data_IF_533160018188
#
_entry.id   IF_533160018188
#
_cell.length_a   1.000
_cell.length_b   1.000
_cell.length_c   1.000
_cell.angle_alpha   90.00
_cell.angle_beta   90.00
_cell.angle_gamma   90.00
#
_symmetry.space_group_name_H-M   'P 1'
#
loop_
_entity.id
_entity.type
_entity.pdbx_description
1 polymer ?
#
# COMPACT_ATOMS: atom_id res chain seq x y z
N UNK A 1 -29.69 14.36 17.92
CA UNK A 1 -29.02 13.90 19.65
C UNK A 1 -27.59 14.26 19.03
N UNK A 2 -27.34 15.42 20.64
CA UNK A 2 -26.26 16.05 20.55
C UNK A 2 -24.64 15.00 20.69
N UNK A 3 -24.01 15.33 19.91
CA UNK A 3 -22.57 14.55 19.73
C UNK A 3 -22.00 14.82 21.00
N UNK A 4 -21.59 13.80 21.83
CA UNK A 4 -20.49 13.67 23.00
C UNK A 4 -19.38 14.31 22.81
N UNK A 5 -18.89 15.01 23.33
CA UNK A 5 -17.51 15.94 22.88
C UNK A 5 -16.23 15.51 23.82
N UNK A 6 -14.99 15.90 23.92
CA UNK A 6 -13.81 15.35 24.89
C UNK A 6 -14.51 16.56 26.19
N UNK A 7 -14.93 17.17 26.01
CA UNK A 7 -15.70 18.62 27.10
C UNK A 7 -16.45 17.84 28.03
N UNK A 8 -17.07 17.05 27.38
CA UNK A 8 -18.21 16.39 28.30
C UNK A 8 -17.76 14.94 29.20
N UNK A 9 -16.33 14.21 28.18
CA UNK A 9 -16.06 13.42 29.46
C UNK A 9 -14.43 14.08 30.18
N UNK A 10 -14.31 14.96 30.20
CA UNK A 10 -13.78 16.28 31.08
C UNK A 10 -14.22 16.36 31.95
N UNK A 11 -15.06 17.05 31.95
CA UNK A 11 -16.34 17.31 33.37
C UNK A 11 -16.80 16.11 34.01
N UNK A 12 -17.78 14.89 32.91
CA UNK A 12 -17.64 13.82 33.99
C UNK A 12 -16.59 13.18 34.50
N UNK A 13 -15.32 12.89 34.08
CA UNK A 13 -14.23 12.52 34.59
C UNK A 13 -13.78 13.46 35.77
N UNK A 14 -13.95 14.58 36.14
CA UNK A 14 -13.55 15.87 36.57
C UNK A 14 -12.20 16.05 36.31
N UNK A 15 -11.39 15.96 35.20
CA UNK A 15 -9.92 16.44 34.83
C UNK A 15 -10.01 17.92 33.52
N UNK A 16 -8.98 18.08 33.21
CA UNK A 16 -8.77 18.78 32.41
C UNK A 16 -9.12 18.32 31.02
N UNK A 17 -9.82 18.69 30.01
CA UNK A 17 -9.72 17.89 28.20
C UNK A 17 -8.13 17.77 28.16
N UNK A 18 -7.16 18.25 28.42
CA UNK A 18 -5.51 18.39 28.23
C UNK A 18 -5.13 16.78 28.73
N UNK A 19 -5.99 16.64 30.02
CA UNK A 19 -5.47 15.31 30.73
C UNK A 19 -6.24 14.36 30.42
N UNK A 20 -7.64 14.09 29.87
CA UNK A 20 -8.46 13.29 28.81
C UNK A 20 -7.55 13.28 27.52
N UNK A 21 -7.17 13.88 26.60
CA UNK A 21 -6.32 14.26 25.53
C UNK A 21 -5.62 13.20 25.89
N UNK A 22 -4.49 13.55 26.85
CA UNK A 22 -3.41 12.66 26.96
C UNK A 22 -3.56 11.19 27.64
N UNK A 23 -4.36 11.28 28.30
CA UNK A 23 -5.36 9.43 28.63
C UNK A 23 -5.62 8.92 27.48
N UNK A 24 -6.44 9.16 26.40
CA UNK A 24 -6.48 8.90 24.89
C UNK A 24 -5.23 8.48 24.22
N UNK A 25 -4.61 9.47 24.34
CA UNK A 25 -3.22 9.20 23.20
C UNK A 25 -1.99 8.26 23.85
N UNK A 26 -2.42 7.71 24.97
CA UNK A 26 -1.80 6.61 25.89
C UNK A 26 -0.08 7.61 26.41
N UNK A 27 -0.23 8.42 26.41
CA UNK A 27 0.70 10.03 26.62
C UNK A 27 1.46 9.09 28.27
N UNK A 28 2.67 8.85 28.24
CA UNK A 28 2.97 8.61 29.34
C UNK A 28 3.26 9.67 30.62
N UNK A 29 3.00 9.64 32.02
CA UNK A 29 2.94 10.13 32.96
C UNK A 29 1.59 10.42 33.21
N UNK A 30 0.46 10.13 33.07
CA UNK A 30 -0.42 10.24 33.71
C UNK A 30 -1.15 9.29 34.63
N UNK A 31 -1.40 9.05 35.72
CA UNK A 31 -1.55 8.27 37.02
C UNK A 31 -2.62 7.37 37.01
N UNK A 32 -1.90 5.76 36.96
CA UNK A 32 -3.15 5.32 36.39
C UNK A 32 -4.52 4.89 36.92
N UNK A 33 -5.27 5.53 38.26
CA UNK A 33 -6.55 5.81 38.72
C UNK A 33 -6.88 6.91 37.76
N UNK A 34 -6.20 7.74 37.39
CA UNK A 34 -6.80 8.93 36.66
C UNK A 34 -7.22 8.46 35.05
N UNK A 35 -6.01 7.86 34.29
CA UNK A 35 -6.10 7.04 33.10
C UNK A 35 -7.86 5.83 32.84
N UNK A 36 -7.43 5.14 34.22
CA UNK A 36 -8.67 4.26 34.21
C UNK A 36 -10.36 5.08 34.15
N UNK A 37 -10.09 5.68 35.64
CA UNK A 37 -11.71 7.19 35.24
C UNK A 37 -11.63 7.39 34.12
N UNK A 38 -11.28 7.98 33.29
CA UNK A 38 -11.49 8.60 32.11
C UNK A 38 -11.73 7.89 31.02
N UNK A 39 -11.10 6.77 30.74
CA UNK A 39 -11.00 5.71 29.73
C UNK A 39 -12.59 4.59 30.37
N UNK A 40 -12.90 4.82 31.52
CA UNK A 40 -14.34 4.58 32.36
C UNK A 40 -15.29 5.12 31.91
N UNK A 41 -14.75 6.46 32.16
CA UNK A 41 -16.33 7.70 31.38
C UNK A 41 -16.38 7.22 29.84
N UNK A 42 -14.79 7.33 28.85
CA UNK A 42 -15.06 7.83 27.37
C UNK A 42 -16.11 6.54 27.29
N UNK A 43 -15.98 5.44 27.81
CA UNK A 43 -16.62 3.50 27.51
C UNK A 43 -18.12 4.27 27.55
N UNK A 44 -18.47 4.59 29.02
CA UNK A 44 -19.92 5.06 29.48
C UNK A 44 -20.86 6.20 28.73
N UNK A 45 -19.82 6.98 27.99
CA UNK A 45 -20.67 7.77 27.25
C UNK A 45 -20.26 7.59 25.73
N UNK A 46 -19.75 6.83 25.23
CA UNK A 46 -19.50 6.34 24.12
C UNK A 46 -18.90 7.16 22.86
N UNK A 47 -18.18 7.86 23.65
CA UNK A 47 -17.59 8.59 23.45
C UNK A 47 -16.05 8.12 22.07
N UNK A 48 -15.96 8.64 20.78
CA UNK A 48 -14.77 8.59 20.32
C UNK A 48 -14.36 9.77 19.92
N UNK A 49 -12.98 10.01 20.53
CA UNK A 49 -12.26 10.84 19.60
C UNK A 49 -12.10 11.19 18.46
N UNK A 50 -12.81 12.41 17.68
CA UNK A 50 -12.78 12.59 16.18
C UNK A 50 -11.65 12.47 15.68
N UNK A 51 -10.79 12.00 14.55
CA UNK A 51 -9.93 12.20 13.83
C UNK A 51 -9.38 13.75 13.61
N UNK A 52 -10.41 14.64 13.05
CA UNK A 52 -10.50 16.09 13.28
C UNK A 52 -9.56 16.41 14.54
N UNK A 53 -9.83 16.23 15.40
CA UNK A 53 -9.80 16.81 16.84
C UNK A 53 -8.49 15.96 16.60
N UNK A 54 -7.74 14.83 16.85
CA UNK A 54 -6.60 14.32 16.91
C UNK A 54 -5.49 14.88 16.09
N UNK A 55 -5.65 15.32 15.24
CA UNK A 55 -4.45 15.94 14.11
C UNK A 55 -4.35 17.42 14.19
N UNK A 56 -5.57 18.20 14.80
CA UNK A 56 -5.46 19.43 15.33
C UNK A 56 -4.05 19.59 16.77
N UNK A 57 -4.13 18.42 17.31
CA UNK A 57 -3.56 18.19 18.74
C UNK A 57 -1.81 17.97 18.32
N UNK A 58 -1.67 17.34 17.45
CA UNK A 58 -0.32 16.50 17.36
C UNK A 58 0.09 16.98 15.39
N UNK A 59 0.03 17.28 14.61
CA UNK A 59 0.68 17.33 13.84
C UNK A 59 0.44 15.99 12.74
N UNK A 60 -0.38 15.01 13.17
CA UNK A 60 -0.61 13.75 12.46
C UNK A 60 -1.72 13.86 11.86
N UNK A 61 -2.42 13.38 10.74
CA UNK A 61 -3.33 12.87 10.18
C UNK A 61 -4.33 11.73 10.69
N UNK A 62 -3.20 10.54 11.07
CA UNK A 62 -3.66 9.22 11.07
C UNK A 62 -4.49 8.12 10.02
N UNK A 63 -3.67 8.93 9.03
CA UNK A 63 -4.45 8.70 7.21
C UNK A 63 -3.29 8.24 6.62
N UNK A 64 -2.92 7.40 6.14
CA UNK A 64 -2.22 6.91 4.77
C UNK A 64 -3.10 6.46 3.84
N UNK A 65 -1.73 7.37 2.64
CA UNK A 65 -2.27 6.79 0.96
C UNK A 65 -1.54 5.54 0.82
N UNK A 66 -2.74 5.15 -0.14
CA UNK A 66 -2.40 4.33 -1.25
C UNK A 66 -2.59 4.51 -2.61
N UNK A 67 -1.73 4.76 -3.24
CA UNK A 67 -1.69 5.88 -4.72
C UNK A 67 -1.14 4.17 -5.75
N UNK A 68 -2.45 4.30 -6.65
CA UNK A 68 -1.93 3.16 -7.53
C UNK A 68 -2.84 3.78 -8.99
N UNK A 69 -2.13 3.10 -9.82
CA UNK A 69 -2.11 3.51 -11.52
C UNK A 69 -4.06 3.11 -11.71
N UNK A 70 -4.15 1.81 -11.49
CA UNK A 70 -5.42 1.16 -11.70
C UNK A 70 -5.79 -0.11 -11.15
N UNK A 71 -7.07 -0.44 -11.21
CA UNK A 71 -7.26 -0.75 -10.04
C UNK A 71 -7.58 -2.64 -10.61
N UNK A 72 -6.94 -3.49 -9.93
CA UNK A 72 -6.69 -4.86 -10.69
C UNK A 72 -6.93 -6.06 -9.29
N UNK A 73 -6.55 -7.29 -9.37
CA UNK A 73 -7.16 -7.83 -8.35
C UNK A 73 -5.72 -8.23 -7.53
N UNK A 74 -4.67 -7.77 -7.79
CA UNK A 74 -3.35 -7.62 -7.34
C UNK A 74 -3.42 -6.74 -6.35
N UNK A 75 -4.20 -5.18 -6.96
CA UNK A 75 -3.77 -4.26 -6.16
C UNK A 75 -4.84 -4.28 -4.98
N UNK A 76 -5.91 -4.87 -5.08
CA UNK A 76 -7.08 -4.50 -4.25
C UNK A 76 -6.43 -5.79 -3.02
N UNK A 77 -5.88 -6.74 -3.25
CA UNK A 77 -5.51 -7.49 -2.29
C UNK A 77 -4.25 -6.96 -1.43
N UNK A 78 -3.34 -6.03 -1.86
CA UNK A 78 -2.22 -5.21 -1.02
C UNK A 78 -3.54 -4.23 -0.77
N UNK A 79 -3.94 -3.34 -1.33
CA UNK A 79 -4.79 -2.27 -0.46
C UNK A 79 -5.29 -2.91 0.59
N UNK A 80 -6.09 -4.56 0.64
CA UNK A 80 -6.86 -4.69 1.65
C UNK A 80 -5.82 -5.24 2.66
N UNK A 81 -4.66 -5.74 3.00
CA UNK A 81 -3.45 -5.88 3.32
C UNK A 81 -3.06 -4.51 3.96
N UNK A 82 -2.80 -3.53 3.36
CA UNK A 82 -3.27 -2.12 3.92
C UNK A 82 -3.64 -1.12 5.01
N UNK A 83 -5.10 -1.95 4.36
CA UNK A 83 -6.09 -1.48 5.28
C UNK A 83 -6.74 -2.11 6.80
N UNK A 84 -5.79 -3.90 6.91
CA UNK A 84 -5.84 -4.40 8.05
C UNK A 84 -4.95 -3.83 8.61
N UNK A 85 -3.86 -3.60 8.28
CA UNK A 85 -2.48 -2.94 9.32
C UNK A 85 -2.72 -1.51 9.66
N UNK A 86 -3.71 -0.62 9.08
CA UNK A 86 -4.10 0.97 8.90
C UNK A 86 -5.19 0.52 10.53
N UNK A 87 -5.93 -0.28 10.33
CA UNK A 87 -7.19 -0.35 11.76
C UNK A 87 -6.29 -1.13 12.91
N UNK A 88 -5.27 -1.90 12.41
CA UNK A 88 -4.65 -2.45 13.76
C UNK A 88 -4.05 -1.67 14.28
N UNK A 89 -3.11 -0.39 13.87
CA UNK A 89 -2.55 0.77 14.21
C UNK A 89 -3.48 2.07 14.43
N UNK A 90 -4.36 1.88 14.61
CA UNK A 90 -5.65 2.83 14.60
C UNK A 90 -5.90 4.42 13.77
N UNK A 91 -5.25 3.86 12.05
CA UNK A 91 -5.00 4.52 11.63
C UNK A 91 -6.26 4.72 10.23
N UNK A 92 -6.48 5.21 9.49
CA UNK A 92 -7.28 5.17 7.84
C UNK A 92 -6.17 5.44 6.48
N UNK A 93 -7.33 4.59 5.80
CA UNK A 93 -6.60 4.32 4.75
C UNK A 93 -7.24 4.86 3.56
N UNK A 94 -6.64 6.10 2.83
CA UNK A 94 -6.58 6.91 1.87
C UNK A 94 -6.38 6.25 0.54
N UNK A 95 -7.28 5.98 -0.52
CA UNK A 95 -7.11 5.14 -1.43
C UNK A 95 -7.28 6.04 -2.76
N UNK A 96 -6.02 6.44 -3.63
CA UNK A 96 -6.00 7.39 -4.60
C UNK A 96 -5.54 6.44 -6.22
N UNK A 97 -6.66 6.55 -7.37
CA UNK A 97 -6.19 6.41 -8.56
C UNK A 97 -5.29 7.68 -9.27
N UNK A 98 -4.55 7.33 -9.74
CA UNK A 98 -3.43 8.86 -10.83
C UNK A 98 -3.35 8.11 -11.57
N UNK A 99 -3.86 8.94 -13.23
CA UNK A 99 -3.49 8.40 -14.28
C UNK A 99 -1.98 8.72 -14.92
N UNK A 100 -1.43 8.03 -14.88
CA UNK A 100 0.21 7.85 -15.43
C UNK A 100 0.59 8.26 -16.60
N UNK A 101 -0.69 8.69 -17.69
CA UNK A 101 -0.65 8.68 -19.12
C UNK A 101 -1.39 9.91 -19.23
N UNK A 102 -1.97 10.98 -17.83
CA UNK A 102 -1.78 12.42 -18.11
C UNK A 102 -1.51 13.57 -18.48
N UNK A 103 -2.07 14.50 -19.65
CA UNK A 103 -1.17 14.98 -19.84
C UNK A 103 -0.39 15.75 -19.34
N UNK A 104 -0.72 16.57 -18.12
CA UNK A 104 -0.40 17.41 -17.03
C UNK A 104 -0.21 16.38 -16.01
N UNK A 105 0.68 15.64 -16.04
CA UNK A 105 0.33 14.71 -14.29
C UNK A 105 1.59 15.24 -13.67
N UNK A 106 2.53 16.76 -13.60
CA UNK A 106 3.20 17.54 -12.85
C UNK A 106 2.06 18.04 -11.59
N UNK A 107 0.97 18.82 -12.82
CA UNK A 107 0.21 19.40 -12.10
C UNK A 107 -0.79 18.64 -11.18
N UNK A 108 -1.49 17.48 -11.76
CA UNK A 108 -2.26 16.69 -11.11
C UNK A 108 -1.46 15.93 -9.62
N UNK A 109 -0.08 16.05 -9.75
CA UNK A 109 0.69 15.49 -8.63
C UNK A 109 0.43 16.58 -7.45
N UNK A 110 0.92 17.92 -7.75
CA UNK A 110 1.20 18.99 -7.27
C UNK A 110 -0.26 19.29 -5.96
N UNK A 111 -1.31 18.95 -6.90
CA UNK A 111 -2.86 19.09 -6.50
C UNK A 111 -3.01 17.92 -5.40
N UNK A 112 -2.64 16.89 -5.91
CA UNK A 112 -3.41 15.35 -4.91
C UNK A 112 -1.93 15.78 -4.09
N UNK A 113 -0.92 15.61 -3.86
CA UNK A 113 0.05 15.96 -2.67
C UNK A 113 -0.26 17.48 -1.76
N UNK A 114 -1.12 18.32 -2.20
CA UNK A 114 -1.46 19.60 -1.58
C UNK A 114 -2.54 19.11 -0.73
N UNK A 115 -3.48 18.86 -1.25
CA UNK A 115 -5.01 18.29 -0.91
C UNK A 115 -4.64 17.07 0.15
N UNK A 116 -4.36 16.23 -0.17
CA UNK A 116 -3.96 14.94 0.90
C UNK A 116 -3.34 15.62 2.07
N UNK A 117 -4.41 15.02 3.17
CA UNK A 117 -3.94 15.44 4.51
C UNK A 117 -3.53 13.87 4.93
N UNK A 118 -2.43 13.31 4.75
CA UNK A 118 -1.72 11.74 4.80
C UNK A 118 -0.56 11.82 5.70
N UNK A 119 -0.09 10.82 6.53
CA UNK A 119 1.10 10.84 7.46
C UNK A 119 2.00 10.06 6.68
N UNK A 120 2.30 9.58 5.33
CA UNK A 120 3.08 8.76 4.11
C UNK A 120 2.01 8.01 3.27
N UNK A 121 2.42 7.39 2.23
CA UNK A 121 2.26 6.93 0.93
C UNK A 121 2.23 5.85 1.13
N UNK A 122 1.70 4.74 0.41
CA UNK A 122 2.30 3.79 -0.02
C UNK A 122 1.74 3.85 -1.31
N UNK A 123 3.27 3.66 -2.26
CA UNK A 123 3.58 3.50 -4.01
C UNK A 123 3.04 1.61 -4.67
N UNK A 124 1.82 1.44 -5.52
CA UNK A 124 2.11 0.21 -6.08
C UNK A 124 2.71 0.62 -7.04
N UNK A 125 2.76 -0.46 -7.95
CA UNK A 125 3.30 -0.39 -9.20
C UNK A 125 2.50 -0.18 -10.28
N UNK A 126 2.91 0.49 -11.69
CA UNK A 126 3.73 0.95 -11.89
C UNK A 126 3.90 2.40 -11.37
N UNK A 127 3.24 3.10 -10.49
CA UNK A 127 3.13 4.17 -9.69
C UNK A 127 4.81 4.56 -9.11
N UNK A 128 4.95 3.42 -8.37
CA UNK A 128 6.05 3.08 -7.27
C UNK A 128 7.76 3.80 -8.28
N UNK A 129 7.30 3.72 -9.63
CA UNK A 129 8.69 3.63 -10.27
C UNK A 129 8.53 4.66 -11.28
N UNK A 130 7.42 5.55 -11.48
CA UNK A 130 7.57 6.90 -11.89
C UNK A 130 8.30 8.28 -11.32
N UNK A 131 8.90 8.68 -11.94
CA UNK A 131 9.81 9.82 -12.00
C UNK A 131 8.85 11.11 -11.23
N UNK A 132 8.08 11.41 -12.18
CA UNK A 132 7.09 12.48 -11.56
C UNK A 132 6.83 12.44 -10.43
N UNK A 133 6.21 11.50 -10.37
CA UNK A 133 5.17 11.06 -9.08
C UNK A 133 6.57 11.18 -7.67
N UNK A 134 7.57 10.35 -7.76
CA UNK A 134 8.35 10.06 -7.19
C UNK A 134 9.03 11.64 -6.98
N UNK A 135 9.63 12.30 -7.61
CA UNK A 135 9.60 13.78 -7.23
C UNK A 135 8.68 14.66 -7.03
N UNK A 136 7.81 14.36 -7.13
CA UNK A 136 6.56 15.62 -6.29
C UNK A 136 6.37 15.37 -4.94
N UNK A 137 6.61 13.82 -4.56
CA UNK A 137 6.49 13.23 -3.06
C UNK A 137 8.14 13.87 -2.57
N UNK A 138 9.24 13.86 -2.84
CA UNK A 138 10.28 14.11 -2.11
C UNK A 138 10.43 15.63 -2.43
N UNK A 139 9.68 16.94 -3.45
CA UNK A 139 9.48 18.23 -3.16
C UNK A 139 9.06 18.40 -1.83
N UNK A 140 7.77 17.85 -1.45
CA UNK A 140 6.71 17.95 -0.39
C UNK A 140 7.25 17.18 0.79
N UNK A 141 8.70 16.46 0.71
CA UNK A 141 9.14 15.82 2.29
C UNK A 141 7.80 14.92 2.56
N UNK A 142 6.92 14.66 1.61
CA UNK A 142 5.97 13.49 2.02
C UNK A 142 6.49 11.77 1.82
N UNK A 143 6.48 11.11 3.00
CA UNK A 143 6.96 10.00 3.11
C UNK A 143 6.12 9.21 2.47
N UNK A 144 7.67 8.17 1.88
CA UNK A 144 6.51 6.96 1.16
C UNK A 144 7.42 5.39 1.36
N UNK A 145 6.16 4.40 0.83
CA UNK A 145 7.11 2.86 0.47
C UNK A 145 6.66 3.04 -0.55
N UNK A 146 7.45 2.29 -1.50
CA UNK A 146 7.39 1.36 -2.75
C UNK A 146 6.85 0.02 -2.75
N UNK A 147 5.94 -0.53 -3.32
CA UNK A 147 5.80 -1.69 -3.33
C UNK A 147 6.42 -2.41 -4.66
N UNK A 148 7.32 -3.36 -4.50
CA UNK A 148 7.97 -3.81 -5.64
C UNK A 148 8.57 -3.24 -6.70
N UNK A 149 9.56 -1.99 -6.80
CA UNK A 149 10.16 -1.34 -7.57
C UNK A 149 10.90 -1.83 -8.19
N UNK A 150 11.00 -1.12 -9.55
CA UNK A 150 11.50 -1.75 -10.77
C UNK A 150 13.59 -1.21 -10.13
N UNK A 151 13.43 0.43 -10.11
CA UNK A 151 15.02 0.84 -10.57
C UNK A 151 14.98 1.53 -8.74
N UNK A 152 16.20 1.70 -8.52
CA UNK A 152 16.31 2.93 -7.12
C UNK A 152 16.35 2.42 -5.96
N UNK A 153 16.34 1.27 -5.52
CA UNK A 153 15.31 0.40 -4.57
C UNK A 153 16.30 1.43 -3.56
N UNK A 154 16.95 2.31 -2.99
CA UNK A 154 18.06 3.12 -2.01
C UNK A 154 16.96 4.44 -1.58
N UNK A 155 15.90 4.73 -2.43
CA UNK A 155 15.45 5.86 -2.72
C UNK A 155 14.08 5.89 -1.61
N UNK A 156 14.03 4.87 -0.99
CA UNK A 156 12.98 4.91 -0.60
C UNK A 156 13.10 3.18 0.64
N UNK A 157 11.89 3.20 1.58
CA UNK A 157 11.68 2.03 2.03
C UNK A 157 10.76 0.98 1.10
N UNK A 158 11.36 0.00 0.92
CA UNK A 158 10.23 -1.31 -0.49
C UNK A 158 9.85 -2.18 0.13
N UNK A 159 8.69 -2.70 -0.12
CA UNK A 159 8.26 -4.07 0.35
C UNK A 159 8.27 -4.67 -1.12
N UNK A 160 9.03 -6.28 -0.85
CA UNK A 160 9.94 -6.83 -2.66
C UNK A 160 8.89 -8.02 -2.28
N UNK A 161 9.03 -9.21 -3.50
CA UNK A 161 8.20 -10.01 -3.44
C UNK A 161 9.55 -10.75 -4.17
N UNK A 162 10.15 -12.11 -4.12
CA UNK A 162 11.02 -12.55 -4.51
C UNK A 162 10.53 -13.24 -6.14
N UNK A 163 10.22 -12.78 -7.16
CA UNK A 163 9.10 -12.95 -8.19
C UNK A 163 9.83 -13.82 -9.05
N UNK A 164 11.33 -13.54 -9.06
CA UNK A 164 11.97 -14.59 -9.86
C UNK A 164 12.56 -16.22 -9.29
N UNK A 165 12.68 -15.83 -7.80
CA UNK A 165 12.90 -17.06 -7.37
C UNK A 165 11.25 -17.90 -7.56
N UNK A 166 9.94 -17.18 -7.19
CA UNK A 166 8.75 -17.82 -7.18
C UNK A 166 8.32 -18.40 -8.60
N UNK A 167 8.57 -17.90 -9.52
CA UNK A 167 8.62 -18.08 -10.66
C UNK A 167 9.62 -19.34 -11.40
N UNK A 168 10.52 -19.48 -10.66
CA UNK A 168 11.32 -20.50 -11.09
C UNK A 168 10.67 -21.64 -9.97
N UNK A 169 10.45 -21.63 -9.00
CA UNK A 169 9.92 -22.43 -8.15
C UNK A 169 9.06 -23.18 -8.52
N UNK A 170 7.75 -22.38 -9.59
CA UNK A 170 6.70 -23.13 -10.07
C UNK A 170 7.03 -23.70 -11.14
N UNK A 171 7.98 -23.27 -12.07
CA UNK A 171 8.63 -23.70 -13.08
C UNK A 171 8.90 -25.12 -13.05
N UNK A 172 10.18 -25.33 -11.79
CA UNK A 172 10.82 -26.81 -11.48
C UNK A 172 10.04 -27.25 -11.25
N UNK A 173 8.45 -26.97 -10.44
CA UNK A 173 7.08 -28.16 -9.96
C UNK A 173 7.17 -29.13 -11.10
N UNK A 174 6.50 -27.99 -12.21
CA UNK A 174 6.14 -28.36 -13.42
C UNK A 174 6.97 -29.22 -14.22
N UNK A 175 8.24 -28.95 -14.05
CA UNK A 175 9.18 -29.46 -15.07
C UNK A 175 9.45 -31.15 -13.79
N UNK A 176 9.59 -30.92 -12.93
CA UNK A 176 9.77 -32.46 -11.96
C UNK A 176 8.15 -33.26 -12.19
N UNK A 177 6.91 -33.04 -12.44
CA UNK A 177 5.78 -33.39 -12.85
C UNK A 177 6.06 -34.12 -14.23
N UNK A 178 7.46 -33.83 -15.29
CA UNK A 178 7.65 -34.06 -16.13
C UNK A 178 6.41 -33.24 -17.62
N UNK A 179 6.40 -32.13 -17.32
CA UNK A 179 5.84 -31.31 -18.58
C UNK A 179 7.88 -30.93 -19.18
N UNK A 180 7.51 -30.60 -20.39
CA UNK A 180 8.44 -30.09 -21.55
C UNK A 180 7.88 -28.81 -22.28
N UNK A 181 6.41 -28.58 -22.31
CA UNK A 181 6.07 -27.75 -23.00
C UNK A 181 5.24 -26.85 -22.39
N UNK A 182 6.00 -25.42 -21.76
CA UNK A 182 5.35 -24.85 -20.58
C UNK A 182 5.39 -23.16 -21.45
N UNK A 183 4.29 -22.45 -21.58
CA UNK A 183 4.42 -21.19 -21.88
C UNK A 183 4.00 -20.58 -20.38
N UNK A 184 4.65 -19.24 -20.74
CA UNK A 184 4.64 -18.35 -20.28
C UNK A 184 3.36 -17.01 -20.48
N UNK A 185 2.61 -16.39 -19.92
CA UNK A 185 2.12 -15.44 -20.22
C UNK A 185 2.42 -13.88 -19.10
N UNK A 186 3.17 -13.37 -20.33
CA UNK A 186 4.56 -12.19 -19.60
C UNK A 186 3.08 -11.10 -19.10
N UNK A 187 3.36 -11.02 -18.17
CA UNK A 187 2.63 -9.37 -17.89
C UNK A 187 3.55 -8.07 -18.36
N UNK A 188 2.77 -6.65 -18.39
CA UNK A 188 3.30 -5.59 -19.13
C UNK A 188 5.28 -5.36 -18.71
N UNK A 189 5.67 -4.81 -19.51
CA UNK A 189 7.15 -4.38 -19.52
C UNK A 189 7.77 -3.12 -18.60
N UNK A 190 6.46 -2.49 -18.08
CA UNK A 190 6.68 -1.74 -17.31
C UNK A 190 6.48 -2.04 -15.48
N UNK A 191 6.17 -3.15 -15.55
CA UNK A 191 6.49 -3.96 -14.34
C UNK A 191 7.46 -4.73 -14.25
N UNK A 192 8.02 -4.57 -13.06
CA UNK A 192 9.27 -5.26 -12.42
C UNK A 192 8.70 -6.55 -12.10
N UNK A 193 8.15 -6.89 -11.78
CA UNK A 193 7.82 -8.61 -11.69
C UNK A 193 7.71 -9.32 -12.86
N UNK A 194 6.83 -8.56 -14.14
CA UNK A 194 6.73 -9.14 -15.51
C UNK A 194 8.15 -9.83 -15.98
N UNK A 195 9.31 -8.96 -15.46
CA UNK A 195 10.70 -9.39 -15.71
C UNK A 195 11.64 -10.01 -15.00
N UNK A 196 11.36 -10.13 -13.99
CA UNK A 196 11.95 -11.19 -12.79
C UNK A 196 11.22 -12.56 -12.71
N UNK A 197 9.91 -12.36 -13.54
CA UNK A 197 8.91 -13.75 -13.88
C UNK A 197 9.72 -14.43 -15.07
N UNK A 198 9.90 -13.74 -15.81
CA UNK A 198 10.09 -14.40 -17.18
C UNK A 198 11.82 -14.79 -16.86
N UNK A 199 12.58 -14.19 -16.10
CA UNK A 199 13.99 -14.36 -15.73
C UNK A 199 14.07 -15.95 -14.92
N UNK A 200 13.36 -15.67 -14.27
CA UNK A 200 12.96 -17.21 -13.30
C UNK A 200 12.61 -18.25 -14.12
N UNK A 201 11.57 -18.01 -14.51
CA UNK A 201 11.15 -19.16 -15.80
C UNK A 201 12.44 -19.63 -16.42
N UNK A 202 13.10 -18.83 -17.27
CA UNK A 202 14.08 -18.81 -18.40
C UNK A 202 15.21 -19.73 -17.76
N UNK A 203 15.76 -19.31 -16.04
CA UNK A 203 16.43 -20.26 -15.85
C UNK A 203 16.03 -21.27 -15.06
N UNK A 204 14.90 -21.48 -14.98
CA UNK A 204 14.60 -22.72 -14.71
C UNK A 204 14.39 -23.92 -15.89
N UNK A 205 13.48 -23.76 -16.52
CA UNK A 205 13.83 -24.08 -17.83
C UNK A 205 15.26 -24.40 -18.33
N UNK A 206 16.18 -23.42 -18.67
CA UNK A 206 17.56 -23.74 -19.13
C UNK A 206 18.40 -24.94 -18.08
N UNK A 207 17.77 -24.80 -16.98
CA UNK A 207 18.64 -25.85 -15.84
C UNK A 207 18.51 -27.10 -15.89
N UNK A 208 17.51 -26.91 -16.55
CA UNK A 208 16.80 -28.78 -17.34
C UNK A 208 17.20 -29.28 -18.30
N UNK A 209 17.79 -28.25 -19.34
CA UNK A 209 18.10 -28.31 -20.58
C UNK A 209 16.79 -28.40 -21.66
N UNK A 210 15.78 -27.89 -20.95
CA UNK A 210 14.40 -27.67 -21.70
C UNK A 210 14.53 -26.53 -22.90
N UNK A 211 14.06 -26.55 -24.13
CA UNK A 211 14.28 -25.59 -24.76
C UNK A 211 13.18 -24.76 -24.88
N UNK A 212 13.42 -23.73 -25.13
CA UNK A 212 11.76 -22.69 -24.81
C UNK A 212 11.65 -21.76 -26.21
N UNK A 213 10.94 -22.33 -27.19
CA UNK A 213 10.46 -21.46 -28.04
C UNK A 213 9.81 -20.23 -28.20
N UNK A 214 10.02 -19.40 -28.88
CA UNK A 214 9.69 -17.74 -28.46
C UNK A 214 8.09 -17.46 -28.09
N UNK A 215 7.46 -18.62 -29.43
CA UNK A 215 6.28 -18.86 -28.88
C UNK A 215 5.47 -19.10 -28.15
N UNK A 216 6.41 -20.02 -26.66
CA UNK A 216 6.00 -20.35 -25.30
C UNK A 216 5.89 -18.91 -24.44
N UNK A 217 6.51 -17.79 -25.13
CA UNK A 217 6.17 -16.51 -24.24
C UNK A 217 5.00 -15.64 -24.82
N UNK A 218 4.23 -15.70 -24.36
CA UNK A 218 2.96 -14.68 -24.40
C UNK A 218 2.43 -13.08 -24.02
N UNK A 219 2.46 -12.02 -24.90
CA UNK A 219 2.41 -10.77 -23.82
C UNK A 219 0.94 -10.60 -22.60
N UNK A 220 1.22 -10.17 -22.23
CA UNK A 220 -0.25 -10.17 -21.45
C UNK A 220 -0.13 -8.38 -20.83
N UNK A 221 -1.07 -8.43 -20.40
CA UNK A 221 -1.59 -6.87 -19.12
C UNK A 221 -2.39 -6.98 -18.12
N UNK A 222 -1.68 -8.69 -17.45
CA UNK A 222 -2.42 -8.84 -16.09
C UNK A 222 -4.24 -8.78 -15.83
N UNK A 223 -4.70 -8.97 -17.06
CA UNK A 223 -6.19 -8.40 -17.10
C UNK A 223 -6.67 -9.99 -17.78
N UNK A 224 -7.68 -10.44 -17.19
CA UNK A 224 -8.53 -11.69 -17.79
C UNK A 224 -8.67 -12.12 -19.12
N UNK A 225 -8.54 -10.71 -19.78
CA UNK A 225 -9.37 -11.10 -21.22
C UNK A 225 -7.68 -11.40 -22.03
N UNK A 226 -6.65 -10.13 -21.62
CA UNK A 226 -5.31 -10.84 -22.53
C UNK A 226 -4.69 -12.03 -22.14
N UNK A 227 -5.26 -12.85 -20.84
CA UNK A 227 -4.86 -14.29 -20.74
C UNK A 227 -5.60 -14.79 -21.33
N UNK A 228 -6.51 -14.75 -21.99
CA UNK A 228 -7.48 -15.42 -22.21
C UNK A 228 -7.46 -15.31 -23.68
N UNK A 229 -6.68 -14.41 -24.39
CA UNK A 229 -6.77 -14.17 -25.62
C UNK A 229 -4.54 -14.89 -25.74
N UNK A 230 -4.40 -14.76 -25.00
CA UNK A 230 -2.79 -15.30 -24.85
C UNK A 230 -2.84 -17.09 -24.49
N UNK A 231 -3.43 -17.47 -24.38
CA UNK A 231 -3.61 -18.86 -23.75
C UNK A 231 -4.83 -19.45 -25.10
N UNK A 232 -5.26 -19.20 -25.94
CA UNK A 232 -5.60 -19.41 -26.92
C UNK A 232 -5.03 -19.72 -27.75
N UNK A 233 -3.60 -19.24 -28.00
CA UNK A 233 -2.41 -19.05 -28.77
C UNK A 233 -1.70 -20.59 -28.65
#
# INVERSE_FOLDING_TARGET
MATVTITDVARRAGVSMKTVSRVLNAEPHVREEVRDRVLGVARELRYRPKVSARSLAGARSYQLGFLLHQVSPYAMHAQLGALRACRASGRHLVVETIDLTALDLPADMEELVGGLQVDGIVLLAPVCDNEIVLNALDAADMPYVRVAPATDRARSACVEVEDEAAARTITDHLLDLGHRRIGLIQGPPNHAASARRLSGFRKAMAARGVELPPELIQAGVFSYDSGWEAGGR
#
